data_IF_887819322625
#
_entry.id   IF_887819322625
#
_cell.length_a   1.000
_cell.length_b   1.000
_cell.length_c   1.000
_cell.angle_alpha   90.00
_cell.angle_beta   90.00
_cell.angle_gamma   90.00
#
_symmetry.space_group_name_H-M   'P 1'
#
loop_
_entity.id
_entity.type
_entity.pdbx_description
1 polymer ?
#
# COMPACT_ATOMS: atom_id res chain seq x y z
N UNK A 1 -15.88 -0.85 15.25
CA UNK A 1 -16.09 -1.30 14.05
C UNK A 1 -16.21 -0.39 13.42
N UNK A 2 -15.41 -0.53 12.49
CA UNK A 2 -15.90 0.99 11.41
C UNK A 2 -16.49 0.88 9.90
N UNK A 3 -17.13 1.45 8.90
CA UNK A 3 -17.49 0.94 8.15
C UNK A 3 -17.75 2.73 7.09
N UNK A 4 -16.53 2.39 5.87
CA UNK A 4 -16.10 3.64 5.19
C UNK A 4 -17.05 2.88 3.92
N UNK A 5 -17.21 4.47 3.71
CA UNK A 5 -18.20 4.05 2.15
C UNK A 5 -17.82 5.43 1.33
N UNK A 6 -17.07 4.63 0.05
CA UNK A 6 -16.34 5.14 -1.34
C UNK A 6 -17.43 5.50 -2.01
N UNK A 7 -18.10 6.94 -2.20
CA UNK A 7 -19.63 7.21 -3.48
C UNK A 7 -18.68 6.34 -4.86
N UNK A 8 -17.86 6.98 -4.76
CA UNK A 8 -17.88 7.22 -6.35
C UNK A 8 -17.15 6.04 -6.82
N UNK A 9 -16.95 5.14 -6.30
CA UNK A 9 -16.79 3.77 -6.33
C UNK A 9 -17.71 2.68 -6.47
N UNK A 10 -18.66 3.20 -5.23
CA UNK A 10 -19.45 2.35 -5.17
C UNK A 10 -19.27 1.11 -4.11
N UNK A 11 -17.97 1.41 -3.05
CA UNK A 11 -17.32 0.37 -2.41
C UNK A 11 -17.52 0.57 -0.88
N UNK A 12 -17.59 -0.72 -0.16
CA UNK A 12 -17.91 -0.35 1.21
C UNK A 12 -17.35 -1.23 1.62
N UNK A 13 -16.13 -0.83 2.82
CA UNK A 13 -15.18 -1.80 3.76
C UNK A 13 -15.81 -1.44 4.91
N UNK A 14 -15.81 -2.80 4.90
CA UNK A 14 -15.91 -3.05 6.81
C UNK A 14 -14.97 -3.66 7.60
N UNK A 15 -14.45 -2.63 8.50
CA UNK A 15 -13.80 -3.54 9.43
C UNK A 15 -14.47 -3.72 10.88
N UNK A 16 -14.77 -5.37 10.69
CA UNK A 16 -15.06 -6.01 12.29
C UNK A 16 -14.54 -6.93 12.87
N UNK A 17 -14.10 -6.51 14.18
CA UNK A 17 -13.69 -7.21 15.20
C UNK A 17 -14.43 -8.95 15.72
N UNK A 18 -13.99 -10.21 14.91
CA UNK A 18 -14.71 -11.34 15.14
C UNK A 18 -14.44 -11.96 13.75
N UNK A 19 -13.81 -11.53 12.86
CA UNK A 19 -13.29 -12.67 11.49
C UNK A 19 -14.66 -12.61 10.66
N UNK A 20 -14.32 -13.33 9.21
CA UNK A 20 -15.44 -13.26 8.47
C UNK A 20 -16.89 -13.48 8.67
N UNK A 21 -17.58 -14.34 9.35
CA UNK A 21 -18.70 -14.41 10.03
C UNK A 21 -19.09 -12.99 10.74
N UNK A 22 -18.36 -12.09 11.50
CA UNK A 22 -18.48 -10.85 12.16
C UNK A 22 -19.39 -10.06 11.03
N UNK A 23 -18.23 -10.10 9.79
CA UNK A 23 -18.27 -9.12 8.63
C UNK A 23 -19.51 -9.57 7.60
N UNK A 24 -19.55 -11.00 7.71
CA UNK A 24 -21.44 -11.50 6.94
C UNK A 24 -22.43 -10.66 7.50
N UNK A 25 -22.73 -10.61 8.45
CA UNK A 25 -23.77 -10.34 9.95
C UNK A 25 -23.56 -9.20 9.52
N UNK A 26 -22.51 -8.12 9.69
CA UNK A 26 -22.51 -6.73 9.48
C UNK A 26 -23.11 -6.11 8.25
N UNK A 27 -22.54 -6.65 7.26
CA UNK A 27 -23.15 -6.46 5.45
C UNK A 27 -25.06 -6.92 5.35
N UNK A 28 -24.61 -8.02 6.01
CA UNK A 28 -26.74 -8.05 5.61
C UNK A 28 -27.11 -7.12 6.66
N UNK A 29 -26.89 -6.76 7.76
CA UNK A 29 -27.65 -5.98 8.62
C UNK A 29 -27.58 -4.46 7.61
N UNK A 30 -26.12 -3.74 7.09
CA UNK A 30 -26.23 -2.74 5.97
C UNK A 30 -26.59 -3.19 5.13
N UNK A 31 -26.85 -3.77 4.37
CA UNK A 31 -27.31 -4.33 3.13
C UNK A 31 -28.91 -4.42 3.11
N UNK A 32 -29.60 -5.03 4.13
CA UNK A 32 -31.29 -4.41 4.97
C UNK A 32 -31.50 -3.41 4.91
N UNK A 33 -31.16 -2.86 5.57
CA UNK A 33 -31.45 -1.37 6.54
C UNK A 33 -31.25 -0.36 6.05
N UNK A 34 -30.02 0.03 5.36
CA UNK A 34 -29.04 1.25 5.01
C UNK A 34 -29.37 0.93 3.42
N UNK A 35 -28.93 0.25 3.13
CA UNK A 35 -28.72 0.16 1.23
C UNK A 35 -30.54 -0.55 0.57
N UNK A 36 -31.06 -0.99 1.27
CA UNK A 36 -32.73 -2.19 1.48
C UNK A 36 -32.34 -3.00 0.09
N UNK A 37 -30.41 -3.45 0.00
CA UNK A 37 -30.77 -4.78 -1.16
C UNK A 37 -29.55 -5.38 -0.27
N UNK A 38 -29.56 -6.63 -0.67
CA UNK A 38 -28.21 -7.69 -0.30
C UNK A 38 -27.06 -6.92 -0.90
N UNK A 39 -26.22 -7.20 0.33
CA UNK A 39 -24.53 -6.74 -0.37
C UNK A 39 -24.10 -8.25 -0.17
N UNK A 40 -23.36 -8.41 -0.80
CA UNK A 40 -22.35 -9.33 -1.01
C UNK A 40 -21.24 -9.72 -1.22
N UNK A 41 -20.36 -9.52 -0.05
CA UNK A 41 -18.98 -9.45 0.03
C UNK A 41 -18.11 -10.22 -1.29
N UNK A 42 -17.54 -9.08 -1.84
CA UNK A 42 -16.59 -9.45 -2.37
C UNK A 42 -15.26 -9.05 -2.23
N UNK A 43 -14.09 -10.01 -1.77
CA UNK A 43 -12.95 -10.21 -1.85
C UNK A 43 -12.88 -9.22 -3.06
N UNK A 44 -11.90 -7.74 -2.70
CA UNK A 44 -11.25 -6.88 -3.63
C UNK A 44 -9.71 -7.29 -3.81
N UNK A 45 -9.80 -8.19 -4.39
CA UNK A 45 -8.20 -8.07 -4.83
C UNK A 45 -7.40 -6.98 -5.14
N UNK A 46 -6.49 -6.59 -4.06
CA UNK A 46 -5.86 -4.94 -4.01
C UNK A 46 -5.00 -5.76 -5.24
N UNK A 47 -4.79 -5.15 -6.27
CA UNK A 47 -3.66 -4.66 -6.98
C UNK A 47 -2.22 -5.33 -6.00
N UNK A 48 -1.16 -6.30 -6.39
CA UNK A 48 -0.09 -6.40 -5.93
C UNK A 48 0.60 -5.30 -5.90
N UNK A 49 1.39 -5.20 -4.63
CA UNK A 49 2.66 -3.93 -4.87
C UNK A 49 4.13 -5.03 -5.10
N UNK A 50 4.97 -4.08 -6.25
CA UNK A 50 6.39 -5.15 -7.28
C UNK A 50 6.79 -4.59 -6.38
N UNK A 51 7.43 -5.10 -5.09
CA UNK A 51 8.11 -5.01 -4.48
C UNK A 51 9.36 -4.46 -4.72
N UNK A 52 9.59 -5.64 -5.04
CA UNK A 52 11.20 -5.96 -5.55
C UNK A 52 12.06 -4.64 -6.43
N UNK A 53 10.91 -3.69 -6.79
CA UNK A 53 11.73 -1.97 -7.26
C UNK A 53 12.10 -1.63 -6.26
N UNK A 54 11.96 -1.44 -5.22
CA UNK A 54 12.61 -1.37 -3.76
C UNK A 54 14.13 -1.23 -3.73
N UNK A 55 14.52 -2.12 -4.94
CA UNK A 55 15.95 -2.97 -4.62
C UNK A 55 16.52 -1.77 -5.42
N UNK A 56 15.89 -0.90 -6.30
CA UNK A 56 16.54 0.23 -7.31
C UNK A 56 16.54 1.18 -6.50
N UNK A 57 16.27 1.30 -4.85
CA UNK A 57 16.34 2.25 -4.64
C UNK A 57 14.97 3.26 -4.43
N UNK A 58 15.08 4.77 -4.53
CA UNK A 58 14.13 5.41 -4.11
C UNK A 58 14.15 6.94 -5.08
N UNK A 59 14.52 6.31 -6.02
CA UNK A 59 14.66 7.83 -7.79
C UNK A 59 13.24 7.23 -7.61
N UNK A 60 13.01 8.82 -8.35
CA UNK A 60 11.62 8.94 -8.65
C UNK A 60 11.62 9.06 -10.68
N UNK A 61 10.85 8.66 -10.91
CA UNK A 61 10.83 8.36 -12.43
C UNK A 61 10.74 9.91 -12.90
N UNK A 62 11.15 10.47 -13.71
CA UNK A 62 11.65 11.66 -14.76
C UNK A 62 10.09 12.03 -15.07
N UNK A 63 9.24 11.50 -15.42
CA UNK A 63 7.91 12.02 -15.14
C UNK A 63 6.91 12.05 -13.98
N UNK A 64 7.54 11.90 -12.93
CA UNK A 64 6.84 12.14 -11.59
C UNK A 64 6.30 13.45 -11.40
N UNK A 65 5.22 13.55 -10.91
CA UNK A 65 4.47 14.98 -10.67
C UNK A 65 4.97 14.56 -8.85
N UNK A 66 5.57 14.09 -8.42
CA UNK A 66 5.93 14.34 -6.79
C UNK A 66 7.10 14.89 -6.67
N UNK A 67 6.66 15.98 -5.92
CA UNK A 67 7.95 16.94 -5.35
C UNK A 67 7.98 16.73 -4.03
N UNK A 68 9.21 15.87 -3.70
CA UNK A 68 9.50 16.07 -2.18
C UNK A 68 9.81 17.17 -1.16
N UNK A 69 10.28 17.92 -2.21
CA UNK A 69 10.85 19.26 -0.95
C UNK A 69 9.78 20.05 -0.91
N UNK A 70 8.16 20.03 -1.83
CA UNK A 70 7.33 20.72 -1.41
C UNK A 70 6.52 20.01 -0.48
N UNK A 71 6.50 18.54 -0.64
CA UNK A 71 6.20 17.51 1.09
C UNK A 71 7.18 17.79 2.25
N UNK A 72 8.40 18.80 1.82
CA UNK A 72 9.37 18.75 3.23
C UNK A 72 9.51 17.63 3.14
N UNK A 73 9.41 15.97 2.55
CA UNK A 73 10.24 14.95 2.80
C UNK A 73 11.92 15.24 2.99
N UNK A 74 12.67 15.35 3.65
CA UNK A 74 13.90 15.36 4.19
C UNK A 74 14.93 13.87 3.86
N UNK A 75 14.50 12.73 4.36
CA UNK A 75 14.80 11.19 3.68
C UNK A 75 14.11 10.48 4.02
N UNK A 76 14.33 8.90 2.83
CA UNK A 76 13.04 8.23 2.79
C UNK A 76 13.98 6.90 2.65
N UNK A 77 13.68 5.68 3.68
CA UNK A 77 14.24 4.60 3.34
C UNK A 77 13.47 3.35 3.76
N UNK A 78 14.20 2.39 3.17
CA UNK A 78 13.59 1.00 3.75
C UNK A 78 14.12 0.34 5.04
N UNK A 79 13.14 0.91 5.83
CA UNK A 79 13.26 0.24 7.37
C UNK A 79 13.33 -1.06 7.17
N UNK A 80 12.66 -1.75 6.83
CA UNK A 80 12.46 -3.50 7.10
C UNK A 80 12.33 -4.06 5.63
N UNK A 81 12.97 -5.07 4.99
CA UNK A 81 12.22 -5.48 4.55
C UNK A 81 12.04 -7.23 4.73
N UNK A 82 11.49 -7.89 4.21
CA UNK A 82 10.97 -9.73 4.41
C UNK A 82 11.09 -10.34 2.98
N UNK A 83 12.68 -10.89 2.77
CA UNK A 83 12.77 -11.56 1.38
C UNK A 83 12.33 -13.05 1.28
N UNK A 84 11.97 -13.42 0.30
CA UNK A 84 11.93 -14.81 0.43
C UNK A 84 12.67 -15.76 -0.77
N UNK A 85 12.94 -17.00 -0.40
CA UNK A 85 13.96 -17.77 -1.84
C UNK A 85 12.69 -17.75 -3.02
N UNK A 86 13.25 -18.27 -3.93
CA UNK A 86 12.17 -18.69 -5.23
C UNK A 86 13.02 -19.79 -5.56
N UNK A 87 12.73 -20.90 -4.09
CA UNK A 87 13.10 -22.05 -4.72
C UNK A 87 11.84 -23.16 -4.26
N UNK A 88 11.73 -24.43 -4.75
CA UNK A 88 10.96 -25.25 -4.75
C UNK A 88 10.59 -25.15 -2.52
N UNK A 89 11.26 -25.15 -1.74
CA UNK A 89 11.06 -24.60 -0.20
C UNK A 89 11.54 -23.55 -0.25
N UNK A 90 10.32 -22.68 -0.31
CA UNK A 90 10.38 -21.64 0.23
C UNK A 90 11.22 -20.96 2.00
N UNK A 91 12.35 -20.67 1.63
CA UNK A 91 12.96 -19.67 3.28
C UNK A 91 12.59 -18.39 3.42
N UNK A 92 11.97 -17.80 4.47
CA UNK A 92 12.26 -16.08 4.37
C UNK A 92 12.95 -15.90 5.43
N UNK A 93 13.48 -14.57 5.24
CA UNK A 93 14.71 -13.67 6.20
C UNK A 93 14.10 -12.27 5.99
N UNK A 94 14.26 -11.58 7.29
CA UNK A 94 13.61 -10.53 8.07
C UNK A 94 14.80 -9.66 8.02
N UNK A 95 14.87 -8.62 7.67
CA UNK A 95 16.15 -7.83 7.51
C UNK A 95 15.48 -6.41 8.11
N UNK A 96 16.25 -5.98 9.46
CA UNK A 96 15.52 -4.94 10.15
C UNK A 96 17.19 -4.67 10.79
N UNK A 97 17.26 -2.92 10.12
CA UNK A 97 18.70 -2.58 10.69
C UNK A 97 18.05 -1.24 11.75
N UNK A 98 19.02 -1.19 13.01
CA UNK A 98 18.80 -0.20 14.11
C UNK A 98 18.44 0.50 13.44
N UNK A 99 17.24 0.95 14.35
CA UNK A 99 16.23 2.40 14.39
C UNK A 99 17.13 3.57 14.53
N UNK A 100 16.89 4.30 13.45
CA UNK A 100 17.14 5.81 14.11
C UNK A 100 17.73 6.79 12.95
N UNK A 101 17.60 7.77 13.08
CA UNK A 101 17.49 9.00 11.46
C UNK A 101 19.41 8.55 11.05
N UNK A 102 20.13 8.09 11.62
CA UNK A 102 21.42 7.98 10.75
C UNK A 102 21.38 6.37 10.74
N UNK A 103 20.51 5.31 10.80
CA UNK A 103 20.72 4.23 10.72
C UNK A 103 20.73 3.96 9.14
N UNK A 104 21.48 2.73 8.95
CA UNK A 104 21.56 2.43 7.21
C UNK A 104 20.17 1.49 6.91
N UNK A 105 19.64 2.12 5.87
CA UNK A 105 18.24 1.43 5.84
C UNK A 105 18.63 0.16 5.18
N UNK A 106 17.64 -0.91 4.93
CA UNK A 106 18.18 -2.28 4.52
C UNK A 106 18.80 -2.44 3.44
N UNK A 107 19.27 -1.76 2.66
CA UNK A 107 20.00 -1.72 1.22
C UNK A 107 21.75 -1.59 1.45
N UNK A 108 21.76 -0.76 2.45
CA UNK A 108 23.14 -0.29 2.82
C UNK A 108 23.38 -1.69 3.74
N UNK A 109 22.39 -1.77 4.96
CA UNK A 109 22.94 -2.63 5.61
C UNK A 109 23.31 -4.59 5.61
N UNK A 110 22.70 -4.65 4.11
CA UNK A 110 22.72 -6.23 3.51
C UNK A 110 23.95 -5.99 3.02
N UNK A 111 24.27 -4.63 2.26
CA UNK A 111 25.86 -4.43 1.55
C UNK A 111 26.95 -4.60 2.69
N UNK A 112 26.66 -3.69 3.44
CA UNK A 112 27.91 -3.86 4.47
C UNK A 112 28.07 -4.91 5.04
N UNK A 113 27.33 -5.75 5.67
CA UNK A 113 26.86 -7.55 5.76
C UNK A 113 27.38 -8.46 4.80
N UNK A 114 27.72 -8.48 3.70
CA UNK A 114 28.51 -9.32 2.57
C UNK A 114 26.70 -9.74 1.96
N UNK A 115 25.59 -9.67 2.57
CA UNK A 115 24.45 -10.44 2.29
C UNK A 115 23.70 -9.74 0.95
N UNK A 116 24.74 -8.89 0.16
CA UNK A 116 23.70 -8.62 -0.63
C UNK A 116 23.12 -9.42 -2.10
N UNK A 117 22.89 -10.86 -1.87
CA UNK A 117 22.64 -11.75 -2.69
C UNK A 117 20.90 -12.28 -2.26
N UNK A 118 20.91 -11.50 -0.90
CA UNK A 118 19.39 -11.56 -0.35
C UNK A 118 18.50 -10.36 -1.21
N UNK A 119 19.10 -9.44 -2.00
CA UNK A 119 18.45 -8.58 -3.00
C UNK A 119 18.63 -9.05 -4.60
N UNK A 120 19.15 -10.43 -4.36
CA UNK A 120 19.38 -10.73 -6.08
C UNK A 120 18.07 -11.35 -6.51
N UNK A 121 18.09 -11.59 -7.97
CA UNK A 121 16.54 -12.55 -8.81
C UNK A 121 16.58 -13.86 -7.73
N UNK A 122 17.05 -14.33 -7.22
CA UNK A 122 16.85 -15.43 -6.52
C UNK A 122 15.74 -15.48 -5.22
N UNK A 123 15.79 -14.40 -5.22
CA UNK A 123 14.53 -13.51 -3.91
C UNK A 123 13.64 -12.88 -4.26
N UNK A 124 12.20 -12.70 -3.57
CA UNK A 124 11.43 -11.80 -3.87
C UNK A 124 11.22 -10.67 -2.42
N UNK A 125 10.84 -9.44 -2.51
CA UNK A 125 10.83 -9.10 -1.27
C UNK A 125 9.07 -9.27 -1.82
N UNK A 126 8.61 -9.49 -0.37
CA UNK A 126 7.60 -10.35 -0.27
C UNK A 126 6.90 -8.95 1.20
N UNK A 127 7.47 -8.69 1.98
CA UNK A 127 6.97 -7.49 2.55
C UNK A 127 7.93 -6.26 2.60
N UNK A 128 7.67 -5.15 2.78
CA UNK A 128 8.74 -3.54 3.03
C UNK A 128 8.14 -2.62 3.82
N UNK A 129 8.53 -1.99 4.95
CA UNK A 129 8.46 -0.76 5.14
C UNK A 129 9.54 -0.02 5.13
N UNK A 130 8.64 1.05 4.00
CA UNK A 130 9.58 1.97 3.98
C UNK A 130 8.97 3.42 5.43
N UNK A 131 10.00 4.07 5.20
CA UNK A 131 10.27 5.29 6.23
C UNK A 131 10.09 6.42 5.67
N UNK A 132 9.23 7.27 5.45
CA UNK A 132 9.27 9.06 5.37
C UNK A 132 9.41 9.79 6.16
N UNK A 133 10.70 10.11 6.47
CA UNK A 133 11.41 11.05 7.54
C UNK A 133 11.14 12.35 6.48
N UNK A 134 10.25 13.30 7.35
CA UNK A 134 9.90 14.76 7.39
C UNK A 134 10.52 15.86 8.01
N UNK A 135 11.17 16.86 7.57
CA UNK A 135 11.62 17.88 7.99
C UNK A 135 10.88 18.46 8.96
N UNK A 136 11.80 18.89 9.89
CA UNK A 136 10.95 19.43 11.15
C UNK A 136 9.85 20.80 11.06
N UNK A 137 8.95 20.92 11.43
CA UNK A 137 8.11 23.01 10.81
C UNK A 137 9.05 23.78 11.71
N UNK A 138 9.93 23.94 12.78
CA UNK A 138 10.33 24.58 13.35
C UNK A 138 11.73 24.26 13.50
N UNK A 139 12.75 25.12 13.76
CA UNK A 139 14.16 24.27 14.61
C UNK A 139 14.02 23.99 15.94
N UNK A 140 14.81 22.71 16.15
CA UNK A 140 14.98 22.53 17.58
C UNK A 140 13.77 21.31 17.50
N UNK A 141 12.90 21.04 16.41
CA UNK A 141 11.40 19.84 16.62
C UNK A 141 12.51 19.13 16.17
N UNK A 142 11.62 17.62 16.80
CA UNK A 142 11.87 16.44 15.72
C UNK A 142 10.87 16.54 14.59
N UNK A 143 11.34 15.85 13.09
CA UNK A 143 10.44 16.01 12.26
C UNK A 143 9.78 14.71 12.59
N UNK A 144 8.69 14.91 11.83
CA UNK A 144 7.61 13.58 11.60
C UNK A 144 8.23 12.73 10.99
N UNK A 145 8.14 11.24 11.44
CA UNK A 145 8.30 10.18 10.60
C UNK A 145 6.90 9.19 10.15
N UNK A 146 6.78 9.26 9.00
CA UNK A 146 5.32 7.85 8.50
C UNK A 146 6.16 7.06 7.81
N UNK A 147 5.32 5.43 8.42
CA UNK A 147 6.11 4.30 8.03
C UNK A 147 4.43 3.26 6.81
N UNK A 148 5.08 3.03 5.83
CA UNK A 148 4.20 2.50 5.11
C UNK A 148 4.47 0.74 4.98
N UNK A 149 3.78 0.07 5.80
CA UNK A 149 3.59 -1.35 5.71
C UNK A 149 3.04 -1.52 4.40
N UNK A 150 4.07 -2.48 3.72
CA UNK A 150 3.84 -3.31 2.64
C UNK A 150 3.72 -4.37 1.90
N UNK A 151 2.46 -5.44 1.52
CA UNK A 151 2.45 -6.80 1.24
C UNK A 151 2.91 -7.00 -0.20
N UNK A 152 3.13 -7.98 -0.81
CA UNK A 152 3.12 -8.43 -1.82
C UNK A 152 1.73 -8.37 -2.33
N UNK A 153 0.85 -9.10 -1.55
CA UNK A 153 -0.71 -9.88 -1.77
C UNK A 153 -1.70 -7.83 -1.87
N UNK A 154 -0.81 -6.93 -2.35
CA UNK A 154 -1.68 -5.70 -1.44
C UNK A 154 -2.10 -5.22 -0.60
N UNK A 155 -1.95 -5.92 0.67
CA UNK A 155 -2.30 -5.74 1.56
C UNK A 155 -0.88 -4.69 2.36
N UNK A 156 -1.52 -3.78 3.17
CA UNK A 156 -0.85 -2.46 4.00
C UNK A 156 -1.62 -1.63 4.77
N UNK A 157 -1.00 -0.75 6.07
CA UNK A 157 -1.31 -0.25 6.46
C UNK A 157 -1.70 1.13 5.99
N UNK A 158 -1.63 1.49 4.59
CA UNK A 158 -2.15 3.08 4.55
C UNK A 158 -3.13 3.54 4.97
N UNK A 159 -4.39 2.28 4.72
CA UNK A 159 -5.66 2.92 5.28
C UNK A 159 -5.46 3.41 6.97
N UNK A 160 -4.59 3.05 7.76
CA UNK A 160 -4.09 3.57 9.04
C UNK A 160 -4.10 5.05 8.84
N UNK A 161 -3.46 5.76 7.82
CA UNK A 161 -3.04 6.98 8.00
C UNK A 161 -4.19 8.09 7.43
N UNK A 162 -3.68 9.37 7.75
CA UNK A 162 -4.36 10.18 7.15
C UNK A 162 -4.80 10.64 5.80
N UNK A 163 -5.46 11.26 5.58
CA UNK A 163 -5.78 11.29 3.83
C UNK A 163 -4.90 11.65 2.96
N UNK A 164 -4.53 12.81 3.65
CA UNK A 164 -3.62 13.47 2.52
C UNK A 164 -2.23 12.74 2.92
N UNK A 165 -1.83 11.99 3.66
CA UNK A 165 -0.78 11.23 3.67
C UNK A 165 -0.80 10.00 2.62
N UNK A 166 -2.43 8.95 2.85
CA UNK A 166 -2.72 8.14 1.56
C UNK A 166 -2.13 8.73 0.68
N UNK A 167 -2.63 9.62 -0.37
CA UNK A 167 -2.53 10.10 -1.45
C UNK A 167 -1.01 10.64 -1.66
N UNK A 168 -0.54 10.83 -0.84
CA UNK A 168 1.03 11.30 -1.07
C UNK A 168 1.64 9.64 -1.20
N UNK A 169 1.88 8.74 -0.58
CA UNK A 169 2.23 7.67 -0.25
C UNK A 169 2.06 6.86 -1.14
N UNK A 170 0.88 7.25 -1.66
CA UNK A 170 0.06 6.55 -2.93
C UNK A 170 0.61 6.97 -4.15
N UNK A 171 0.90 8.38 -4.41
CA UNK A 171 1.39 8.74 -5.75
C UNK A 171 3.25 8.37 -5.72
N UNK A 172 3.88 8.27 -4.19
CA UNK A 172 4.88 7.59 -4.19
C UNK A 172 5.37 6.49 -4.56
N UNK A 173 4.50 5.58 -4.60
CA UNK A 173 4.34 4.44 -4.62
C UNK A 173 4.20 3.96 -6.33
N UNK A 174 3.26 4.94 -6.78
CA UNK A 174 3.34 4.89 -8.35
C UNK A 174 4.63 5.25 -8.57
N UNK A 175 5.05 6.59 -8.49
CA UNK A 175 6.43 7.17 -9.21
C UNK A 175 7.73 6.06 -8.74
N UNK A 176 7.35 4.78 -8.03
CA UNK A 176 8.42 3.83 -7.86
C UNK A 176 8.34 3.02 -8.31
N UNK A 177 7.14 2.99 -9.50
CA UNK A 177 6.69 1.65 -9.95
C UNK A 177 6.31 0.56 -9.21
N UNK A 178 5.93 0.74 -8.29
CA UNK A 178 5.71 -0.17 -7.02
C UNK A 178 4.33 -0.49 -6.81
N UNK A 179 3.63 0.36 -6.81
CA UNK A 179 1.98 0.10 -7.37
C UNK A 179 2.14 0.98 -8.52
N UNK A 180 0.45 0.42 -8.98
CA UNK A 180 0.09 0.62 -10.40
C UNK A 180 -1.26 1.19 -10.10
N UNK A 181 -1.20 2.86 -10.80
CA UNK A 181 -2.30 3.24 -11.29
C UNK A 181 -3.60 2.50 -11.36
N UNK A 182 -4.47 2.68 -10.59
CA UNK A 182 -5.68 1.95 -11.04
C UNK A 182 -6.46 3.04 -11.75
N UNK A 183 -5.78 2.50 -12.94
CA UNK A 183 -7.13 3.72 -14.00
C UNK A 183 -8.96 3.47 -13.95
N UNK A 184 -9.43 4.60 -13.31
CA UNK A 184 -10.63 4.52 -13.24
C UNK A 184 -11.77 4.77 -14.19
N UNK A 185 -11.29 4.96 -15.47
CA UNK A 185 -11.57 5.20 -16.50
C UNK A 185 -12.44 3.92 -17.28
N UNK A 186 -12.63 2.77 -15.93
CA UNK A 186 -13.40 1.34 -16.96
C UNK A 186 -14.91 0.96 -15.98
N UNK A 187 -15.53 2.24 -15.81
CA UNK A 187 -16.77 1.76 -15.01
C UNK A 187 -18.09 2.35 -15.58
N UNK A 188 -17.90 3.63 -16.94
CA UNK A 188 -18.71 4.16 -17.48
C UNK A 188 -19.26 3.32 -18.85
N UNK A 189 -18.83 2.13 -18.82
CA UNK A 189 -19.51 1.74 -20.28
C UNK A 189 -20.47 0.49 -19.46
N UNK A 190 -20.74 0.49 -18.49
CA UNK A 190 -21.68 -0.82 -18.08
C UNK A 190 -23.49 -0.51 -17.93
N UNK A 191 -23.51 0.61 -18.01
CA UNK A 191 -24.76 1.79 -17.85
C UNK A 191 -25.80 1.40 -19.31
N UNK A 192 -25.05 1.60 -20.11
CA UNK A 192 -25.63 1.76 -21.35
C UNK A 192 -26.73 0.90 -22.53
N UNK A 193 -26.22 -0.37 -21.65
CA UNK A 193 -26.75 -1.70 -22.45
C UNK A 193 -27.55 -2.13 -21.77
N UNK A 194 -28.34 -1.91 -20.39
CA UNK A 194 -29.17 -1.94 -19.65
C UNK A 194 -30.79 -1.62 -20.14
N UNK A 195 -30.55 -0.88 -20.58
CA UNK A 195 -31.84 0.65 -20.98
C UNK A 195 -32.57 0.10 -22.63
N UNK A 196 -32.39 -1.35 -23.12
CA UNK A 196 -33.06 -1.48 -24.36
C UNK A 196 -33.63 -2.89 -24.29
N UNK A 197 -34.10 -3.53 -23.41
CA UNK A 197 -34.90 -4.81 -23.43
C UNK A 197 -36.22 -4.84 -21.97
N UNK A 198 -36.94 -3.59 -21.83
CA UNK A 198 -38.07 -3.11 -21.89
C UNK A 198 -38.93 -2.67 -22.91
N UNK A 199 -39.38 -2.57 -24.17
CA UNK A 199 -40.82 -2.74 -24.75
C UNK A 199 -40.77 -3.74 -25.66
N UNK A 200 -41.41 -4.81 -25.23
CA UNK A 200 -42.78 -5.60 -26.53
C UNK A 200 -43.65 -6.11 -25.56
#
# INVERSE_FOLDING_TARGET
>A
MDLVLYPDSGIIDVLVPGGAKAQQRVLKHVGTHIFRRPLTPQNIEHPPFFLNRLRDGFELFDDSEVDLAAHRVGHIRLSQARVRTMHSTPCDYSIKPPAGLNSPDVLACVKANGLSSLMGSGFNIVEATVSLHFLPDRPGKAGRVLHADLRQNGISNLRDLEDDDVKFVEALLCAWGVMQKLDTKKSDNVDDELALEVRS
#
